data_IF_655979038816
#
_entry.id   IF_655979038816
#
_cell.length_a   1.000
_cell.length_b   1.000
_cell.length_c   1.000
_cell.angle_alpha   90.00
_cell.angle_beta   90.00
_cell.angle_gamma   90.00
#
_symmetry.space_group_name_H-M   'P 1'
#
loop_
_entity.id
_entity.type
_entity.pdbx_description
1 polymer ?
#
# COMPACT_ATOMS: atom_id res chain seq x y z
N UNK A 1 7.69 -17.48 -15.54
CA UNK A 1 8.75 -17.23 -16.25
C UNK A 1 9.95 -16.57 -15.37
N UNK A 2 9.27 -15.72 -14.62
CA UNK A 2 10.17 -15.17 -13.52
C UNK A 2 10.87 -16.41 -12.45
N UNK A 3 9.77 -17.58 -11.78
CA UNK A 3 10.24 -18.54 -10.62
C UNK A 3 11.08 -19.59 -11.42
N UNK A 4 11.04 -19.39 -13.01
CA UNK A 4 12.28 -20.45 -13.85
C UNK A 4 13.15 -19.93 -13.50
N UNK A 5 13.58 -18.58 -13.77
CA UNK A 5 14.81 -17.90 -13.52
C UNK A 5 14.79 -16.96 -15.26
N UNK A 6 13.76 -17.51 -15.98
CA UNK A 6 13.77 -16.98 -17.24
C UNK A 6 14.19 -15.18 -17.78
N UNK A 7 13.74 -14.92 -16.12
CA UNK A 7 13.26 -13.17 -16.53
C UNK A 7 14.11 -12.39 -14.49
N UNK A 8 14.77 -11.62 -14.54
CA UNK A 8 15.40 -11.11 -13.83
C UNK A 8 14.03 -10.65 -13.04
N UNK A 9 14.41 -10.60 -11.64
CA UNK A 9 13.40 -9.97 -10.38
C UNK A 9 13.13 -8.58 -10.66
N UNK A 10 11.63 -7.85 -10.99
CA UNK A 10 11.40 -6.38 -11.04
C UNK A 10 12.05 -5.64 -9.58
N UNK A 11 12.43 -4.58 -9.44
CA UNK A 11 12.80 -4.47 -8.76
C UNK A 11 11.42 -3.22 -8.68
N UNK A 12 11.55 -3.63 -6.37
CA UNK A 12 10.21 -2.68 -6.29
C UNK A 12 10.49 -1.32 -6.43
N UNK A 13 9.37 -0.43 -6.52
CA UNK A 13 9.61 0.95 -6.85
C UNK A 13 9.37 0.98 -4.88
N UNK A 14 9.24 0.34 -4.09
CA UNK A 14 9.23 0.79 -2.59
C UNK A 14 10.39 1.85 -2.08
N UNK A 15 11.59 0.97 -2.51
CA UNK A 15 12.63 2.31 -2.26
C UNK A 15 13.20 3.33 -3.07
N UNK A 16 12.34 4.13 -4.15
CA UNK A 16 12.84 4.93 -5.17
C UNK A 16 13.20 6.21 -4.18
N UNK A 17 12.19 6.46 -2.34
CA UNK A 17 12.50 7.36 -1.52
C UNK A 17 13.52 7.58 -1.24
N UNK A 18 15.03 6.13 -1.08
CA UNK A 18 15.73 6.29 -0.90
C UNK A 18 17.11 6.68 -1.66
N UNK A 19 16.55 7.07 -3.11
CA UNK A 19 17.38 7.77 -4.03
C UNK A 19 17.58 9.72 -3.83
N UNK A 20 18.49 10.06 -4.35
CA UNK A 20 18.44 11.15 -4.85
C UNK A 20 17.36 11.77 -5.39
N UNK A 21 17.19 13.25 -5.32
CA UNK A 21 15.76 13.75 -6.15
C UNK A 21 15.89 13.25 -7.45
N UNK A 22 17.04 14.19 -7.97
CA UNK A 22 17.29 13.50 -9.72
C UNK A 22 16.81 11.88 -10.44
N UNK A 23 17.49 11.01 -9.65
CA UNK A 23 16.73 9.99 -9.50
C UNK A 23 15.63 9.53 -9.34
N UNK A 24 14.89 9.82 -8.38
CA UNK A 24 13.97 10.02 -8.24
C UNK A 24 12.39 10.13 -9.27
N UNK A 25 13.31 11.54 -9.83
CA UNK A 25 12.28 12.45 -10.46
C UNK A 25 12.05 11.50 -12.18
N UNK A 26 13.73 10.56 -12.69
CA UNK A 26 14.05 9.90 -13.52
C UNK A 26 13.22 9.53 -13.51
N UNK A 27 12.95 8.01 -12.60
CA UNK A 27 11.91 6.60 -12.51
C UNK A 27 10.53 7.46 -12.09
N UNK A 28 10.33 7.95 -11.80
CA UNK A 28 8.71 8.76 -11.76
C UNK A 28 8.35 9.25 -13.00
N UNK A 29 8.91 9.52 -13.77
CA UNK A 29 8.92 10.04 -15.37
C UNK A 29 8.46 8.47 -16.10
N UNK A 30 9.84 7.90 -15.87
CA UNK A 30 9.59 6.30 -16.44
C UNK A 30 8.27 5.79 -16.02
N UNK A 31 7.78 5.60 -15.02
CA UNK A 31 6.58 5.26 -14.21
C UNK A 31 5.57 5.99 -14.91
N UNK A 32 5.28 7.10 -15.06
CA UNK A 32 4.31 7.52 -16.23
C UNK A 32 3.97 7.63 -16.88
N UNK A 33 5.09 7.49 -18.13
CA UNK A 33 5.61 6.91 -19.25
C UNK A 33 4.47 5.35 -19.01
N UNK A 34 5.35 4.61 -18.45
CA UNK A 34 4.44 3.44 -18.53
C UNK A 34 2.79 2.86 -18.42
N UNK A 35 2.56 3.86 -17.23
CA UNK A 35 0.87 4.54 -17.02
C UNK A 35 0.44 5.11 -18.13
N UNK A 36 1.11 5.59 -19.26
CA UNK A 36 0.33 6.24 -19.95
C UNK A 36 0.23 5.41 -21.22
N UNK A 37 1.08 4.82 -21.43
CA UNK A 37 1.03 3.08 -22.37
C UNK A 37 0.50 2.17 -22.20
N UNK A 38 -0.17 1.89 -20.73
CA UNK A 38 -1.20 1.16 -20.41
C UNK A 38 -2.46 1.79 -20.62
N UNK A 39 -2.57 3.12 -20.37
CA UNK A 39 -3.78 3.65 -20.38
C UNK A 39 -4.47 3.79 -22.38
N UNK A 40 -3.35 3.69 -23.12
CA UNK A 40 -4.01 3.87 -24.47
C UNK A 40 -4.56 2.41 -24.82
N UNK A 41 -4.53 0.92 -24.43
CA UNK A 41 -4.97 -0.13 -24.20
C UNK A 41 -6.66 0.46 -23.98
N UNK A 42 -7.26 1.11 -23.27
CA UNK A 42 -8.28 1.51 -22.71
C UNK A 42 -8.98 2.83 -23.80
N UNK A 43 -8.39 3.01 -24.95
CA UNK A 43 -8.96 4.26 -26.19
C UNK A 43 -8.41 5.51 -25.37
N UNK A 44 -8.88 6.33 -26.21
CA UNK A 44 -8.89 7.80 -25.90
C UNK A 44 -9.96 7.81 -25.09
N UNK A 45 -9.56 9.07 -23.76
CA UNK A 45 -10.54 9.58 -23.32
C UNK A 45 -11.48 10.57 -23.99
N UNK A 46 -12.84 10.75 -23.87
CA UNK A 46 -13.65 11.75 -24.35
C UNK A 46 -13.53 12.54 -23.90
N UNK A 47 -13.81 12.27 -21.74
CA UNK A 47 -13.82 13.33 -20.61
C UNK A 47 -12.58 13.00 -19.89
N UNK A 48 -12.69 14.20 -19.11
CA UNK A 48 -11.77 14.50 -18.03
C UNK A 48 -11.91 12.97 -16.81
N UNK A 49 -13.21 12.48 -16.91
CA UNK A 49 -13.81 11.34 -15.93
C UNK A 49 -13.57 10.11 -16.66
N UNK A 50 -13.22 9.83 -18.12
CA UNK A 50 -12.53 8.86 -18.84
C UNK A 50 -10.90 8.59 -18.58
N UNK A 51 -10.90 9.83 -18.73
CA UNK A 51 -9.16 10.05 -18.37
C UNK A 51 -8.80 9.64 -16.87
N UNK A 52 -9.56 10.20 -15.83
CA UNK A 52 -9.22 9.67 -14.55
C UNK A 52 -9.39 8.19 -14.46
N UNK A 53 -10.45 7.32 -14.89
CA UNK A 53 -11.21 6.12 -15.02
C UNK A 53 -9.65 4.87 -15.54
N UNK A 54 -9.00 5.77 -16.82
CA UNK A 54 -8.58 4.48 -17.56
C UNK A 54 -7.41 5.11 -16.73
N UNK A 55 -6.79 6.28 -16.20
CA UNK A 55 -5.52 6.14 -15.73
C UNK A 55 -6.06 5.47 -14.13
N UNK A 56 -6.94 5.00 -13.22
CA UNK A 56 -7.11 4.21 -12.16
C UNK A 56 -7.06 2.99 -12.81
N UNK A 57 -7.35 2.24 -14.01
CA UNK A 57 -7.43 1.38 -14.47
C UNK A 57 -5.80 0.76 -15.03
N UNK A 58 -5.46 1.63 -15.32
CA UNK A 58 -3.84 1.67 -15.79
C UNK A 58 -2.89 1.48 -14.24
N UNK A 59 -2.96 2.17 -13.30
CA UNK A 59 -2.58 1.66 -12.00
C UNK A 59 -3.11 0.27 -11.40
N UNK A 60 -4.41 0.04 -11.26
CA UNK A 60 -4.70 -1.37 -10.97
C UNK A 60 -4.15 -2.26 -11.78
N UNK A 61 -3.81 -2.23 -13.31
CA UNK A 61 -3.27 -3.22 -13.95
C UNK A 61 -1.41 -3.32 -13.75
N UNK A 62 -1.31 -2.26 -13.51
CA UNK A 62 0.19 -2.42 -13.14
C UNK A 62 0.42 -2.53 -11.57
N UNK A 63 0.15 -2.32 -10.93
CA UNK A 63 -0.08 -2.96 -9.20
C UNK A 63 -0.06 -4.47 -9.22
N UNK A 64 -1.22 -5.22 -10.09
CA UNK A 64 -1.43 -6.71 -10.31
C UNK A 64 -0.06 -7.10 -10.77
N UNK A 65 0.34 -6.37 -11.67
CA UNK A 65 1.93 -6.95 -12.31
C UNK A 65 2.67 -7.08 -11.50
N UNK A 66 3.12 -6.09 -10.83
CA UNK A 66 4.25 -5.53 -9.80
C UNK A 66 3.82 -6.96 -8.49
N UNK A 67 3.49 -6.85 -8.13
CA UNK A 67 3.14 -7.75 -6.64
C UNK A 67 2.97 -8.86 -7.16
N UNK A 68 2.47 -9.56 -8.48
CA UNK A 68 2.50 -11.11 -8.87
C UNK A 68 3.49 -11.91 -7.97
N UNK A 69 4.96 -11.41 -8.36
CA UNK A 69 5.99 -12.16 -7.96
C UNK A 69 5.84 -12.57 -6.13
N UNK A 70 5.02 -11.16 -5.45
CA UNK A 70 5.26 -11.70 -4.06
C UNK A 70 4.04 -12.32 -3.41
N UNK A 71 2.49 -12.21 -4.21
CA UNK A 71 1.82 -12.98 -3.92
C UNK A 71 1.48 -14.50 -4.10
N UNK A 72 2.30 -14.62 -5.98
CA UNK A 72 2.44 -15.65 -6.19
C UNK A 72 2.99 -17.00 -5.49
N UNK A 73 3.55 -16.51 -4.84
CA UNK A 73 4.23 -17.73 -3.96
C UNK A 73 3.62 -18.37 -3.42
N UNK A 74 1.93 -17.99 -2.50
CA UNK A 74 1.10 -18.70 -2.29
C UNK A 74 0.78 -19.81 -3.00
N UNK A 75 0.66 -19.47 -3.95
CA UNK A 75 0.28 -20.70 -4.87
C UNK A 75 1.60 -21.60 -5.71
N UNK A 76 0.98 -23.16 -5.86
CA UNK A 76 1.73 -24.20 -6.86
C UNK A 76 1.62 -23.66 -8.16
N UNK A 77 2.65 -23.79 -8.93
CA UNK A 77 2.81 -23.89 -10.33
C UNK A 77 1.44 -23.68 -11.48
N UNK A 78 0.89 -25.09 -10.55
CA UNK A 78 -0.28 -26.25 -11.31
C UNK A 78 -1.66 -25.28 -10.86
N UNK A 79 -1.50 -24.48 -9.85
CA UNK A 79 -2.68 -23.27 -10.12
C UNK A 79 -2.76 -22.43 -10.40
N UNK A 80 -1.39 -21.86 -11.30
CA UNK A 80 -1.31 -20.27 -12.13
C UNK A 80 -2.54 -20.40 -13.31
N UNK A 81 -3.19 -21.03 -13.80
CA UNK A 81 -4.47 -21.19 -14.70
C UNK A 81 -5.59 -20.68 -14.19
N UNK A 82 -5.18 -21.10 -13.36
CA UNK A 82 -6.88 -21.06 -12.23
C UNK A 82 -6.83 -19.38 -11.79
N UNK A 83 -5.55 -19.41 -11.01
CA UNK A 83 -5.27 -17.89 -10.52
C UNK A 83 -5.58 -16.96 -11.28
N UNK A 84 -4.73 -16.58 -12.54
CA UNK A 84 -4.85 -16.59 -13.90
C UNK A 84 -6.60 -16.15 -13.82
N UNK A 85 -7.35 -17.34 -14.51
CA UNK A 85 -8.67 -16.40 -14.48
C UNK A 85 -9.62 -16.15 -13.73
N UNK A 86 -8.79 -16.52 -12.51
CA UNK A 86 -9.90 -15.62 -11.32
C UNK A 86 -9.24 -13.93 -11.72
N UNK A 87 -7.84 -14.02 -11.41
CA UNK A 87 -7.87 -12.65 -11.50
C UNK A 87 -8.39 -11.59 -12.47
N UNK A 88 -8.43 -12.05 -14.12
CA UNK A 88 -9.14 -11.52 -15.19
C UNK A 88 -10.42 -11.16 -14.89
N UNK A 89 -11.28 -12.46 -14.27
CA UNK A 89 -12.80 -12.19 -13.84
C UNK A 89 -12.64 -11.01 -13.02
N UNK A 90 -11.90 -10.83 -12.06
CA UNK A 90 -11.89 -9.52 -11.07
C UNK A 90 -11.71 -8.53 -11.49
N UNK A 91 -10.77 -8.72 -12.36
CA UNK A 91 -10.59 -7.04 -13.12
C UNK A 91 -11.38 -6.52 -14.31
N UNK A 92 -12.38 -7.68 -15.00
CA UNK A 92 -13.52 -7.60 -15.86
C UNK A 92 -14.47 -7.08 -15.51
N UNK A 93 -14.89 -8.05 -14.03
CA UNK A 93 -16.43 -7.74 -13.28
C UNK A 93 -16.31 -6.92 -12.02
N UNK A 94 -15.17 -7.19 -11.64
CA UNK A 94 -15.25 -6.49 -10.06
C UNK A 94 -14.99 -7.65 -9.18
N UNK A 95 -14.81 -6.90 -8.03
CA UNK A 95 -15.07 -8.26 -6.55
C UNK A 95 -16.24 -8.66 -6.57
N UNK A 96 -17.48 -8.24 -6.47
CA UNK A 96 -18.92 -8.24 -6.11
C UNK A 96 -19.14 -9.70 -6.39
N UNK A 97 -20.10 -10.67 -5.81
CA UNK A 97 -19.83 -11.99 -5.70
C UNK A 97 -21.67 -11.58 -6.89
N UNK A 98 -22.35 -10.46 -6.40
CA UNK A 98 -23.43 -10.31 -7.66
C UNK A 98 -23.35 -9.22 -8.48
N UNK A 99 -23.91 -9.65 -9.58
CA UNK A 99 -24.21 -7.70 -10.36
C UNK A 99 -25.55 -6.89 -9.52
N UNK A 100 -25.18 -6.07 -8.33
CA UNK A 100 -25.94 -5.29 -7.89
C UNK A 100 -25.62 -3.56 -7.93
N UNK A 101 -26.25 -2.92 -7.69
CA UNK A 101 -25.73 -1.24 -8.15
C UNK A 101 -24.82 -1.00 -6.59
N UNK A 102 -24.12 -0.02 -6.90
CA UNK A 102 -22.97 0.28 -6.24
C UNK A 102 -23.22 1.31 -4.99
N UNK A 103 -24.21 0.74 -4.14
CA UNK A 103 -24.80 1.32 -3.27
C UNK A 103 -24.44 1.25 -1.64
N UNK A 104 -22.90 2.08 -1.06
CA UNK A 104 -22.24 0.83 -0.47
C UNK A 104 -22.82 2.10 0.68
N UNK A 105 -23.09 1.47 2.00
CA UNK A 105 -23.81 1.67 3.15
C UNK A 105 -22.37 2.65 3.67
N UNK A 106 -22.51 4.28 4.69
CA UNK A 106 -21.56 4.61 5.24
C UNK A 106 -21.03 4.11 5.88
N UNK A 107 -19.82 4.05 6.57
CA UNK A 107 -18.93 3.45 7.34
C UNK A 107 -19.30 4.28 9.38
N UNK A 108 -19.94 3.49 10.01
CA UNK A 108 -19.73 4.30 11.37
C UNK A 108 -19.29 5.22 11.22
N UNK A 109 -19.05 6.41 11.50
CA UNK A 109 -18.61 7.55 12.21
C UNK A 109 -17.75 7.66 13.97
N UNK A 110 -16.30 7.21 13.33
CA UNK A 110 -15.34 8.10 14.35
C UNK A 110 -14.88 6.53 15.04
N UNK A 111 -14.94 5.52 15.23
CA UNK A 111 -14.50 4.46 15.77
C UNK A 111 -12.92 4.18 15.46
N UNK A 112 -12.67 4.11 13.97
CA UNK A 112 -11.52 3.32 13.82
C UNK A 112 -10.86 4.71 12.89
N UNK A 113 -11.13 6.09 13.12
CA UNK A 113 -10.50 7.54 12.87
C UNK A 113 -9.75 7.77 14.44
N UNK A 114 -10.11 7.74 15.58
CA UNK A 114 -9.57 7.85 16.73
C UNK A 114 -8.65 6.61 17.46
N UNK A 115 -7.76 6.67 18.45
CA UNK A 115 -7.78 5.42 19.13
C UNK A 115 -8.35 5.88 20.31
N UNK A 116 -9.75 6.41 20.05
CA UNK A 116 -10.40 7.00 21.26
C UNK A 116 -10.37 8.11 21.86
N UNK A 117 -11.38 9.28 22.79
CA UNK A 117 -10.80 10.01 22.91
C UNK A 117 -9.39 10.30 24.59
N UNK A 118 -9.30 8.99 24.51
CA UNK A 118 -7.50 9.27 25.14
C UNK A 118 -6.86 9.64 23.98
N UNK A 119 -5.82 10.77 25.12
CA UNK A 119 -4.74 11.06 24.40
C UNK A 119 -3.58 10.16 23.57
N UNK A 120 -3.28 10.41 22.63
CA UNK A 120 -2.19 9.13 22.47
C UNK A 120 -1.07 8.75 23.15
N UNK A 121 -0.95 7.60 23.80
CA UNK A 121 0.09 7.39 24.78
C UNK A 121 1.96 8.00 23.73
N UNK A 122 2.52 8.27 24.84
CA UNK A 122 3.82 8.80 24.10
C UNK A 122 4.43 7.60 22.83
N UNK A 123 4.31 6.51 23.27
CA UNK A 123 4.26 5.55 22.73
C UNK A 123 3.91 5.28 21.29
N UNK A 124 2.69 5.76 21.13
CA UNK A 124 1.60 5.84 19.92
C UNK A 124 2.17 7.24 19.15
N UNK A 125 2.35 8.33 19.53
CA UNK A 125 3.19 9.08 19.20
C UNK A 125 4.46 9.13 18.57
N UNK A 126 5.12 8.48 19.20
CA UNK A 126 6.44 7.74 18.55
C UNK A 126 6.67 6.99 17.43
N UNK A 127 5.73 6.00 17.45
CA UNK A 127 5.52 4.88 16.28
C UNK A 127 4.41 5.77 15.38
N UNK A 128 3.82 6.84 15.72
CA UNK A 128 3.28 7.76 14.10
C UNK A 128 4.39 8.65 13.49
N UNK A 129 5.40 8.98 14.38
CA UNK A 129 6.29 10.05 13.68
C UNK A 129 7.34 9.32 13.15
N UNK A 130 7.45 7.68 13.76
CA UNK A 130 8.59 6.90 12.76
C UNK A 130 7.96 6.04 11.82
N UNK A 131 6.52 6.29 12.01
CA UNK A 131 5.74 5.74 10.00
C UNK A 131 5.99 6.67 9.36
N UNK A 132 5.76 7.92 9.97
CA UNK A 132 5.72 9.28 9.00
C UNK A 132 6.99 9.33 8.36
N UNK A 133 8.31 8.91 9.39
CA UNK A 133 9.40 9.09 8.41
C UNK A 133 9.87 8.48 7.74
N UNK A 134 9.42 6.78 7.88
CA UNK A 134 10.06 5.92 7.09
C UNK A 134 9.18 6.02 5.76
N UNK A 135 8.07 6.50 5.57
CA UNK A 135 7.28 6.79 4.56
C UNK A 135 7.91 7.71 3.58
N UNK A 136 8.21 9.05 4.09
CA UNK A 136 8.94 10.22 3.51
C UNK A 136 10.59 9.35 3.22
N UNK A 137 11.01 8.93 3.53
CA UNK A 137 12.45 8.89 3.15
C UNK A 137 13.09 7.40 3.60
N UNK A 138 11.96 6.44 3.15
CA UNK A 138 12.34 4.86 3.59
C UNK A 138 12.92 4.46 4.68
N UNK A 139 13.53 3.17 4.50
CA UNK A 139 13.80 2.67 5.78
C UNK A 139 15.31 2.96 5.92
N UNK A 140 15.96 3.04 5.30
CA UNK A 140 17.29 3.90 5.26
C UNK A 140 17.61 5.07 5.72
N UNK A 141 16.50 5.82 4.88
CA UNK A 141 16.58 7.47 5.40
C UNK A 141 16.02 8.15 7.01
N UNK A 142 15.08 7.12 7.50
CA UNK A 142 14.24 7.10 9.17
C UNK A 142 15.17 6.22 9.90
N UNK A 143 16.80 7.09 10.11
CA UNK A 143 17.44 6.91 10.86
C UNK A 143 17.03 7.04 12.56
N UNK A 144 17.46 6.19 13.60
CA UNK A 144 17.59 6.53 14.94
C UNK A 144 17.73 7.81 15.58
N UNK A 145 18.44 8.39 14.95
CA UNK A 145 19.03 9.81 15.92
C UNK A 145 18.12 10.77 15.04
N UNK A 146 17.43 10.54 14.03
CA UNK A 146 16.16 11.88 13.42
C UNK A 146 14.84 11.54 14.42
N UNK A 147 15.29 10.26 13.78
CA UNK A 147 13.22 10.23 15.02
C UNK A 147 13.71 10.73 16.26
N UNK A 148 14.75 10.22 17.09
CA UNK A 148 14.57 11.14 18.31
C UNK A 148 14.52 12.53 18.27
N UNK A 149 15.52 13.31 17.12
CA UNK A 149 15.21 14.45 17.52
C UNK A 149 13.96 15.06 16.76
N UNK A 150 13.20 14.81 15.79
CA UNK A 150 11.75 15.14 15.47
C UNK A 150 10.82 14.47 16.21
N UNK A 151 11.34 13.85 17.76
CA UNK A 151 10.01 13.99 18.68
C UNK A 151 10.96 14.34 19.83
N UNK A 152 11.96 15.31 19.81
CA UNK A 152 12.87 16.03 21.36
C UNK A 152 13.09 15.35 21.93
N UNK A 153 13.62 13.95 21.86
CA UNK A 153 13.70 13.04 23.01
C UNK A 153 15.11 13.03 22.62
N UNK A 154 16.04 11.84 23.83
CA UNK A 154 17.29 11.35 23.35
C UNK A 154 17.35 9.98 22.66
N UNK A 155 18.72 9.87 21.78
CA UNK A 155 19.03 8.51 21.21
C UNK A 155 18.70 7.31 22.81
N UNK A 156 19.03 7.26 23.76
CA UNK A 156 19.13 6.70 24.62
C UNK A 156 17.37 6.71 24.67
N UNK A 157 16.86 7.47 25.24
CA UNK A 157 15.06 7.21 25.29
C UNK A 157 14.31 6.28 23.83
N UNK A 158 15.15 6.70 23.22
CA UNK A 158 14.62 5.48 22.25
C UNK A 158 14.80 4.11 22.52
N UNK A 159 16.33 3.45 22.14
CA UNK A 159 16.50 2.55 22.87
C UNK A 159 16.24 1.72 24.61
N UNK A 160 15.59 2.56 25.30
CA UNK A 160 14.83 2.53 26.24
C UNK A 160 13.21 1.82 25.90
N UNK A 161 13.03 1.80 24.64
CA UNK A 161 11.61 1.23 23.93
C UNK A 161 12.06 0.22 22.93
N UNK A 162 12.87 0.21 22.38
CA UNK A 162 13.30 -0.78 20.88
C UNK A 162 14.74 -1.05 21.29
N UNK A 163 14.86 -2.27 21.26
CA UNK A 163 16.49 -2.27 21.42
C UNK A 163 17.69 -2.37 19.84
N UNK A 164 16.49 -2.66 18.71
CA UNK A 164 16.92 -1.97 17.39
C UNK A 164 15.82 -1.26 16.78
N UNK A 165 16.38 -0.87 15.23
CA UNK A 165 15.67 -0.52 14.75
C UNK A 165 14.83 -1.00 13.75
N UNK A 166 14.71 -2.40 13.99
CA UNK A 166 14.03 -3.17 12.81
C UNK A 166 13.02 -3.74 14.38
N UNK A 167 13.10 -3.79 15.52
CA UNK A 167 11.92 -3.87 16.50
C UNK A 167 10.69 -2.69 16.05
N UNK A 168 11.50 -1.27 15.92
CA UNK A 168 10.50 -0.40 16.17
C UNK A 168 9.87 -0.77 14.39
N UNK A 169 10.56 -1.05 13.68
CA UNK A 169 9.75 -0.94 12.11
C UNK A 169 8.50 -2.10 12.46
N UNK A 170 8.57 -3.09 13.26
CA UNK A 170 7.94 -3.84 13.45
C UNK A 170 6.88 -4.06 13.74
N UNK A 171 6.77 -2.69 15.11
CA UNK A 171 5.88 -2.30 15.56
C UNK A 171 5.29 -1.10 14.88
N UNK A 172 6.03 -0.43 14.30
CA UNK A 172 5.37 0.52 13.07
C UNK A 172 4.36 -0.28 12.02
N UNK A 173 4.77 -1.78 11.66
CA UNK A 173 3.99 -2.11 10.43
C UNK A 173 2.63 -2.72 11.89
N UNK A 174 2.61 -3.26 13.27
CA UNK A 174 2.23 -3.83 13.90
C UNK A 174 0.82 -3.05 13.77
N UNK A 175 1.06 -1.89 14.66
CA UNK A 175 0.39 -0.65 14.88
C UNK A 175 -0.55 -0.39 13.08
N UNK A 176 0.20 -0.63 12.16
CA UNK A 176 -0.70 0.01 11.04
C UNK A 176 -1.69 -1.21 10.60
N UNK A 177 -1.33 -2.87 10.46
CA UNK A 177 -2.62 -3.56 10.60
C UNK A 177 -3.18 -3.36 11.62
N UNK A 178 -3.41 -3.27 12.85
CA UNK A 178 -4.29 -3.37 13.81
C UNK A 178 -5.15 -1.75 13.68
N UNK A 179 -4.57 -0.84 13.03
CA UNK A 179 -5.75 -0.07 12.34
C UNK A 179 -6.16 -0.21 11.23
N UNK A 180 -5.67 -1.19 9.92
CA UNK A 180 -6.49 -1.37 9.00
C UNK A 180 -7.79 -3.05 9.03
N UNK A 181 -7.44 -3.51 10.55
CA UNK A 181 -8.26 -4.49 11.35
C UNK A 181 -9.23 -3.25 11.06
N UNK A 182 -9.03 -2.87 12.12
CA UNK A 182 -10.26 -2.29 13.06
C UNK A 182 -11.33 -1.70 11.54
N UNK A 183 -10.64 -1.18 10.91
CA UNK A 183 -11.27 -0.62 9.85
C UNK A 183 -12.20 -1.69 8.53
N UNK A 184 -11.83 -2.79 8.83
CA UNK A 184 -11.88 -3.85 7.87
C UNK A 184 -13.40 -4.53 9.08
N UNK A 185 -12.67 -4.36 10.00
CA UNK A 185 -14.27 -5.10 10.89
C UNK A 185 -15.30 -3.80 11.10
N UNK A 186 -15.12 -2.85 11.04
CA UNK A 186 -15.88 -1.64 11.02
C UNK A 186 -16.85 -1.96 9.92
N UNK A 187 -15.90 -2.09 8.67
CA UNK A 187 -16.92 -2.51 7.75
C UNK A 187 -17.04 -3.39 7.68
N UNK A 188 -17.27 -4.56 7.89
CA UNK A 188 -17.57 -5.94 8.16
C UNK A 188 -19.05 -6.04 9.11
N UNK A 189 -19.13 -5.01 9.69
CA UNK A 189 -20.35 -5.28 10.85
C UNK A 189 -21.30 -4.13 10.41
N UNK A 190 -20.77 -3.20 8.98
CA UNK A 190 -22.34 -2.62 8.75
C UNK A 190 -23.23 -3.13 7.86
N UNK A 191 -24.47 -3.03 8.58
CA UNK A 191 -25.96 -4.25 7.72
C UNK A 191 -25.81 -3.56 6.54
N UNK A 192 -26.13 -4.86 5.93
CA UNK A 192 -26.39 -4.64 3.88
C UNK A 192 -25.58 -4.78 3.43
N UNK A 193 -25.72 -4.34 1.86
CA UNK A 193 -24.54 -4.59 0.90
C UNK A 193 -23.38 -3.93 1.17
N UNK A 194 -22.17 -5.05 0.50
CA UNK A 194 -20.54 -4.19 1.24
C UNK A 194 -20.68 -3.70 -0.42
N UNK A 195 -20.95 -3.85 -1.09
CA UNK A 195 -21.03 -3.89 -2.75
C UNK A 195 -22.38 -3.17 -3.43
#
# INVERSE_FOLDING_TARGET
RIRRGEHGLIAALSEIRSLDQEQQDELLQKYRDVVQDVRMFFGDPATEADRALYSARSHILIEAMLWWPVWSRRYSVLDFPRVEQKIVEILCNGIPASKGEWAPSPLPDGGWRSDGDAAPSQNDEFLRVATLMINERGYRGASVNRIAEALNVTKGSFYHHHDAKDDLVMDCFQRSYDRLSKVQMAGHDVPGSYW
#
